data_IF_609693160128
#
_entry.id   IF_609693160128
#
_cell.length_a   1.000
_cell.length_b   1.000
_cell.length_c   1.000
_cell.angle_alpha   90.00
_cell.angle_beta   90.00
_cell.angle_gamma   90.00
#
_symmetry.space_group_name_H-M   'P 1'
#
loop_
_entity.id
_entity.type
_entity.pdbx_description
1 polymer ?
#
# COMPACT_ATOMS: atom_id res chain seq x y z
N UNK A 1 -12.53 -8.33 21.19
CA UNK A 1 -12.22 -8.64 20.55
C UNK A 1 -13.20 -8.76 19.35
N UNK A 2 -12.74 -8.01 18.10
CA UNK A 2 -13.75 -8.17 17.00
C UNK A 2 -14.03 -9.56 16.09
N UNK A 3 -15.19 -9.62 15.69
CA UNK A 3 -15.04 -10.89 14.71
C UNK A 3 -13.84 -11.31 13.88
N UNK A 4 -13.39 -10.49 13.14
CA UNK A 4 -12.42 -10.58 12.09
C UNK A 4 -11.16 -10.69 12.87
N UNK A 5 -10.50 -10.14 14.21
CA UNK A 5 -9.42 -10.53 14.79
C UNK A 5 -9.36 -12.31 15.19
N UNK A 6 -10.29 -12.82 15.51
CA UNK A 6 -10.75 -14.16 15.85
C UNK A 6 -10.52 -14.97 14.51
N UNK A 7 -10.91 -14.05 13.37
CA UNK A 7 -10.84 -14.94 12.41
C UNK A 7 -9.18 -15.14 11.28
N UNK A 8 -8.68 -13.88 11.46
CA UNK A 8 -7.18 -13.75 11.59
C UNK A 8 -6.21 -14.45 12.59
N UNK A 9 -6.54 -14.95 13.84
CA UNK A 9 -6.34 -15.71 14.69
C UNK A 9 -6.51 -17.23 14.50
N UNK A 10 -7.80 -17.84 14.10
CA UNK A 10 -7.91 -19.09 13.63
C UNK A 10 -7.01 -19.52 12.21
N UNK A 11 -7.33 -18.63 11.19
CA UNK A 11 -6.40 -18.70 10.01
C UNK A 11 -4.90 -18.81 9.89
N UNK A 12 -4.13 -17.97 10.77
CA UNK A 12 -3.07 -17.89 10.63
C UNK A 12 -2.25 -18.06 11.83
N UNK A 13 -2.66 -18.58 12.89
CA UNK A 13 -2.11 -19.26 13.98
C UNK A 13 -0.88 -17.79 14.77
N UNK A 14 -2.06 -16.61 14.38
CA UNK A 14 -1.10 -15.33 14.87
C UNK A 14 -1.34 -15.62 16.08
N UNK A 15 -0.27 -14.95 17.06
CA UNK A 15 0.04 -14.72 18.56
C UNK A 15 -1.25 -13.47 18.89
N UNK A 16 -2.24 -14.20 19.97
CA UNK A 16 -3.48 -13.39 20.46
C UNK A 16 -3.05 -12.21 21.37
N UNK A 17 -1.57 -12.21 21.42
CA UNK A 17 -1.25 -11.33 21.98
C UNK A 17 -1.05 -9.74 21.53
N UNK A 18 -0.44 -10.17 20.33
CA UNK A 18 0.28 -9.14 19.12
C UNK A 18 -0.96 -8.52 18.87
N UNK A 19 -2.37 -9.79 18.23
CA UNK A 19 -3.60 -8.92 17.47
C UNK A 19 -4.12 -8.10 18.60
N UNK A 20 -3.81 -8.45 19.98
CA UNK A 20 -4.58 -7.27 20.98
C UNK A 20 -3.84 -6.67 20.98
N UNK A 21 -2.74 -6.21 21.15
CA UNK A 21 -1.74 -4.93 21.01
C UNK A 21 -1.80 -3.81 19.64
N UNK A 22 -1.92 -4.25 18.50
CA UNK A 22 -2.19 -4.18 17.11
C UNK A 22 -3.58 -3.41 17.59
N UNK A 23 -4.57 -3.89 17.58
CA UNK A 23 -5.83 -3.63 18.15
C UNK A 23 -5.96 -2.70 19.01
N UNK A 24 -5.25 -2.64 20.39
CA UNK A 24 -4.84 -1.65 21.33
C UNK A 24 -4.95 -0.66 21.03
N UNK A 25 -3.72 -0.32 20.39
CA UNK A 25 -2.58 0.88 19.32
C UNK A 25 -3.26 1.19 18.51
N UNK A 26 -4.07 0.80 17.76
CA UNK A 26 -4.98 1.34 16.39
C UNK A 26 -6.28 1.03 16.00
N UNK A 27 -6.87 -0.23 17.02
CA UNK A 27 -8.16 -0.07 17.15
C UNK A 27 -9.05 0.12 17.42
N UNK A 28 -10.43 1.15 16.53
CA UNK A 28 -11.42 0.24 16.32
C UNK A 28 -12.02 0.97 15.03
N UNK A 29 -12.35 -0.02 14.28
CA UNK A 29 -12.72 0.42 12.80
C UNK A 29 -11.35 0.16 11.83
N UNK A 30 -10.84 -0.69 11.61
CA UNK A 30 -9.40 -0.52 10.55
C UNK A 30 -9.94 -0.45 9.43
N UNK A 31 -10.90 0.56 8.85
CA UNK A 31 -11.67 0.55 7.45
C UNK A 31 -10.19 0.10 6.58
N UNK A 32 -10.16 -0.88 5.71
CA UNK A 32 -9.28 -0.55 4.89
C UNK A 32 -9.39 0.55 3.67
N UNK A 33 -8.49 1.16 3.19
CA UNK A 33 -8.59 2.12 2.19
C UNK A 33 -9.83 1.78 0.95
N UNK A 34 -10.46 2.47 1.14
CA UNK A 34 -11.42 1.75 -0.04
C UNK A 34 -11.47 3.06 -1.70
N UNK A 35 -11.01 2.04 -2.82
CA UNK A 35 -10.60 2.65 -4.02
C UNK A 35 -11.91 3.24 -4.26
N UNK A 36 -13.42 3.01 -3.88
CA UNK A 36 -14.66 3.54 -4.77
C UNK A 36 -14.87 5.29 -3.73
N UNK A 37 -13.95 5.40 -2.87
CA UNK A 37 -14.07 6.84 -2.39
C UNK A 37 -12.88 7.85 -3.28
N UNK A 38 -12.00 7.35 -4.11
CA UNK A 38 -11.18 8.49 -5.00
C UNK A 38 -11.87 9.56 -5.78
N UNK A 39 -10.72 10.26 -5.93
CA UNK A 39 -11.46 11.40 -6.90
C UNK A 39 -11.42 10.79 -8.41
N UNK A 40 -11.67 11.38 -9.37
CA UNK A 40 -11.71 10.83 -11.06
C UNK A 40 -10.17 10.49 -11.26
N UNK A 41 -9.21 11.32 -11.03
CA UNK A 41 -7.62 11.28 -11.72
C UNK A 41 -7.03 9.91 -10.86
N UNK A 42 -7.06 9.95 -9.34
CA UNK A 42 -6.75 8.78 -8.46
C UNK A 42 -7.44 7.62 -8.84
N UNK A 43 -8.23 7.52 -8.67
CA UNK A 43 -9.18 6.23 -9.30
C UNK A 43 -8.93 6.10 -10.54
N UNK A 44 -8.32 6.55 -11.89
CA UNK A 44 -8.02 6.43 -12.61
C UNK A 44 -6.32 5.73 -12.68
N UNK A 45 -5.77 6.42 -12.14
CA UNK A 45 -4.47 6.32 -11.58
C UNK A 45 -4.00 4.34 -11.51
N UNK A 46 -4.80 4.76 -10.23
CA UNK A 46 -5.29 3.83 -9.25
C UNK A 46 -5.97 2.36 -9.95
N UNK A 47 -6.67 2.28 -10.85
CA UNK A 47 -7.52 1.18 -11.65
C UNK A 47 -5.72 0.63 -12.24
N UNK A 48 -4.95 1.64 -13.33
CA UNK A 48 -4.42 1.51 -14.28
C UNK A 48 -3.52 0.20 -13.68
N UNK A 49 -3.43 0.82 -12.00
CA UNK A 49 -1.80 -0.03 -11.46
C UNK A 49 -2.40 -1.68 -10.66
N UNK A 50 -3.58 -1.65 -10.55
CA UNK A 50 -4.07 -2.52 -9.82
C UNK A 50 -4.60 -3.82 -11.06
N UNK A 51 -5.36 -3.29 -12.39
CA UNK A 51 -5.29 -3.99 -13.23
C UNK A 51 -4.16 -4.72 -14.37
N UNK A 52 -3.08 -3.88 -13.83
CA UNK A 52 -1.84 -3.75 -14.87
C UNK A 52 -1.09 -5.25 -13.81
N UNK A 53 -0.08 -5.58 -14.45
CA UNK A 53 1.00 -6.50 -13.74
C UNK A 53 1.21 -5.64 -12.61
N UNK A 54 1.15 -5.68 -11.25
CA UNK A 54 1.94 -5.17 -10.37
C UNK A 54 3.16 -4.99 -10.27
N UNK A 55 3.55 -3.97 -10.39
CA UNK A 55 4.76 -3.40 -10.82
C UNK A 55 5.61 -2.37 -9.99
N UNK A 56 7.13 -2.73 -9.31
CA UNK A 56 7.48 -1.64 -9.32
C UNK A 56 8.29 -0.86 -9.74
N UNK A 57 7.88 0.35 -9.74
CA UNK A 57 8.57 1.44 -11.10
C UNK A 57 9.08 2.71 -10.39
N UNK A 58 9.26 3.73 -10.90
CA UNK A 58 9.55 5.07 -10.93
C UNK A 58 7.77 5.41 -11.35
N UNK A 59 8.09 6.72 -10.93
CA UNK A 59 6.93 7.55 -11.31
C UNK A 59 6.69 7.88 -12.44
N UNK A 60 8.06 8.16 -13.52
CA UNK A 60 7.94 8.23 -14.57
C UNK A 60 7.73 7.10 -15.81
N UNK A 61 8.32 6.08 -15.46
CA UNK A 61 8.27 4.77 -16.30
C UNK A 61 6.71 4.50 -16.06
N UNK A 62 5.56 4.88 -15.05
CA UNK A 62 4.38 4.25 -14.54
C UNK A 62 3.39 5.36 -15.49
N UNK A 63 4.28 6.87 -15.79
CA UNK A 63 3.54 8.01 -16.54
C UNK A 63 3.41 7.23 -17.81
N UNK A 64 4.44 6.83 -18.20
CA UNK A 64 4.87 6.06 -20.10
C UNK A 64 4.07 5.42 -20.21
N UNK A 65 3.72 4.25 -19.31
CA UNK A 65 2.77 3.19 -19.58
C UNK A 65 1.37 3.76 -19.42
N UNK A 66 0.94 4.47 -18.91
CA UNK A 66 -0.48 5.33 -18.18
C UNK A 66 -0.60 6.10 -19.85
N UNK A 67 0.24 7.04 -19.93
CA UNK A 67 -0.16 7.99 -21.29
C UNK A 67 -0.59 7.17 -22.56
N UNK A 68 0.35 5.91 -22.55
CA UNK A 68 -0.30 4.92 -23.93
C UNK A 68 -0.79 4.31 -23.37
N UNK A 69 -1.40 3.82 -22.43
CA UNK A 69 -2.34 2.96 -22.24
C UNK A 69 -3.60 3.30 -23.13
N UNK A 70 -4.45 2.72 -23.92
CA UNK A 70 -5.07 3.16 -24.81
C UNK A 70 -6.68 3.34 -24.13
N UNK A 71 -6.72 2.36 -22.75
CA UNK A 71 -8.05 2.92 -21.97
C UNK A 71 -8.42 3.94 -21.39
N UNK A 72 -6.73 4.04 -21.09
CA UNK A 72 -6.67 5.01 -19.16
C UNK A 72 -5.95 6.60 -19.49
N UNK A 73 -5.03 6.67 -20.58
CA UNK A 73 -3.93 7.50 -20.67
C UNK A 73 -5.08 8.09 -22.29
N UNK A 74 -6.36 8.36 -22.61
CA UNK A 74 -7.02 8.75 -23.54
C UNK A 74 -8.68 9.10 -22.89
N UNK A 75 -8.62 8.74 -21.66
CA UNK A 75 -9.48 9.21 -21.25
C UNK A 75 -10.13 10.88 -20.36
N UNK A 76 -10.70 11.39 -20.52
CA UNK A 76 -10.88 13.24 -20.28
C UNK A 76 -9.89 13.71 -19.05
N UNK A 77 -10.59 12.68 -18.17
CA UNK A 77 -10.49 12.98 -16.38
C UNK A 77 -8.78 12.47 -16.19
N UNK A 78 -7.99 11.49 -17.62
CA UNK A 78 -6.84 10.72 -17.21
C UNK A 78 -5.29 12.92 -16.64
N UNK A 79 -4.43 12.04 -15.62
CA UNK A 79 -3.73 13.48 -15.59
C UNK A 79 -2.56 13.19 -16.94
N UNK A 80 -2.62 14.09 -17.34
CA UNK A 80 -2.20 14.93 -18.65
C UNK A 80 -0.40 15.04 -18.97
N UNK A 81 -0.04 15.38 -18.02
CA UNK A 81 1.51 15.42 -17.48
C UNK A 81 2.13 14.99 -16.36
N UNK A 82 3.56 14.24 -16.20
CA UNK A 82 4.02 13.34 -15.23
C UNK A 82 4.27 14.13 -13.81
N UNK A 83 3.96 15.15 -14.04
CA UNK A 83 3.60 15.68 -12.63
C UNK A 83 2.25 16.02 -11.84
N UNK A 84 1.35 15.94 -12.56
CA UNK A 84 0.02 16.01 -12.72
C UNK A 84 -0.33 14.20 -12.14
N UNK A 85 0.25 13.07 -12.83
CA UNK A 85 0.37 11.39 -12.56
C UNK A 85 1.10 11.64 -11.14
N UNK A 86 2.24 11.98 -10.51
CA UNK A 86 2.95 12.10 -9.61
C UNK A 86 2.19 12.54 -8.38
N UNK A 87 1.31 13.88 -8.44
CA UNK A 87 0.38 14.37 -7.49
C UNK A 87 -0.74 13.38 -7.81
N UNK A 88 -1.12 12.45 -8.47
CA UNK A 88 -2.46 11.61 -7.89
C UNK A 88 -1.61 10.51 -7.21
N UNK A 89 -0.67 9.52 -7.96
CA UNK A 89 0.25 8.63 -6.85
C UNK A 89 0.74 8.98 -5.61
N UNK A 90 0.97 10.17 -5.13
CA UNK A 90 1.21 10.32 -3.67
C UNK A 90 -0.27 10.56 -3.16
N UNK A 91 -1.05 11.34 -3.66
CA UNK A 91 -2.44 11.07 -2.89
C UNK A 91 -2.53 9.43 -2.52
N UNK A 92 -2.73 8.71 -3.40
CA UNK A 92 -2.70 6.99 -3.56
C UNK A 92 -2.06 6.63 -2.49
N UNK A 93 -0.72 6.78 -1.96
CA UNK A 93 0.12 6.82 -0.99
C UNK A 93 0.03 7.08 0.39
N UNK A 94 -0.53 8.49 0.32
CA UNK A 94 -1.47 9.21 1.87
C UNK A 94 -2.67 7.98 1.96
N UNK A 95 -3.59 7.77 0.87
CA UNK A 95 -4.98 7.08 1.36
C UNK A 95 -4.38 5.52 1.59
N UNK A 96 -3.28 4.71 1.31
CA UNK A 96 -2.62 3.90 1.73
C UNK A 96 -3.06 2.87 0.66
N UNK A 97 -3.36 3.21 -0.99
CA UNK A 97 -3.56 2.47 -2.01
C UNK A 97 -2.53 1.57 -2.10
N UNK A 98 -1.12 2.72 -2.31
CA UNK A 98 -0.27 2.16 -3.06
C UNK A 98 1.21 2.85 -2.25
N UNK A 99 1.75 1.43 -2.51
CA UNK A 99 3.52 1.80 -1.69
C UNK A 99 4.20 2.25 -2.05
N UNK A 100 5.04 3.23 -1.83
CA UNK A 100 6.61 3.56 -2.03
C UNK A 100 7.06 3.15 -1.29
N UNK A 101 8.36 3.32 -2.29
CA UNK A 101 10.22 2.85 -1.69
C UNK A 101 10.67 4.45 -0.93
N UNK A 102 11.37 4.17 0.22
CA UNK A 102 12.37 5.28 0.77
C UNK A 102 13.11 6.00 0.25
N UNK A 103 13.55 5.55 -0.83
CA UNK A 103 14.87 6.03 -1.99
C UNK A 103 14.54 7.35 -2.33
N UNK A 104 15.79 8.02 -2.47
CA UNK A 104 16.05 8.79 -3.37
C UNK A 104 15.40 9.56 -4.44
N UNK A 105 15.24 8.16 -5.69
CA UNK A 105 14.29 7.96 -6.63
C UNK A 105 13.12 7.15 -5.96
N UNK A 106 12.03 7.85 -5.22
CA UNK A 106 10.74 5.94 -5.32
C UNK A 106 10.53 5.62 -5.90
N UNK A 107 9.88 4.24 -5.55
CA UNK A 107 9.38 3.52 -6.92
C UNK A 107 7.58 3.16 -5.99
N UNK A 108 7.00 3.07 -7.12
CA UNK A 108 5.77 2.65 -6.80
C UNK A 108 5.12 1.45 -7.14
N UNK A 109 4.36 1.01 -6.52
CA UNK A 109 3.38 -0.63 -6.34
C UNK A 109 1.99 -0.16 -6.10
N UNK A 110 0.72 -0.71 -6.27
CA UNK A 110 -0.22 -1.31 -6.23
C UNK A 110 -0.51 -2.05 -5.24
N UNK A 111 0.63 -3.26 -4.94
CA UNK A 111 1.08 -4.05 -4.13
C UNK A 111 2.23 -3.84 -3.43
N UNK A 112 1.78 -3.54 -1.70
CA UNK A 112 2.37 -3.82 -0.42
C UNK A 112 3.27 -4.96 -0.35
N UNK A 113 2.57 -5.81 -0.77
CA UNK A 113 3.59 -7.60 -0.82
C UNK A 113 4.61 -7.01 -1.42
N UNK A 114 4.56 -7.10 -2.99
CA UNK A 114 5.66 -7.45 -3.56
C UNK A 114 6.66 -6.40 -3.28
N UNK A 115 6.54 -4.93 -3.01
CA UNK A 115 7.54 -3.84 -2.53
C UNK A 115 7.90 -4.24 -1.00
N UNK A 116 7.14 -4.64 -0.19
CA UNK A 116 7.87 -5.37 1.00
C UNK A 116 9.15 -6.47 0.87
N UNK A 117 8.35 -7.30 0.31
CA UNK A 117 8.78 -8.52 0.01
C UNK A 117 10.67 -7.85 -1.14
N UNK A 118 10.53 -6.98 -1.53
CA UNK A 118 11.89 -6.47 -2.31
C UNK A 118 12.90 -5.72 -1.32
N UNK A 119 12.03 -5.33 -0.24
CA UNK A 119 12.69 -4.46 1.20
C UNK A 119 13.46 -5.45 2.11
N UNK A 120 12.66 -6.41 2.31
CA UNK A 120 13.11 -7.64 2.94
C UNK A 120 12.17 -8.59 3.62
N UNK A 121 11.58 -9.47 3.37
CA UNK A 121 10.78 -10.10 4.08
C UNK A 121 10.48 -9.87 5.44
N UNK A 122 11.38 -9.61 6.34
CA UNK A 122 11.21 -9.43 7.94
C UNK A 122 11.43 -7.92 8.18
N UNK A 123 10.66 -7.75 8.86
CA UNK A 123 10.42 -6.17 9.73
C UNK A 123 10.18 -6.03 11.53
N UNK A 124 10.87 -5.08 12.14
CA UNK A 124 10.79 -4.59 13.09
C UNK A 124 9.48 -3.94 13.27
N UNK A 125 8.59 -3.46 14.11
CA UNK A 125 7.38 -2.56 14.30
C UNK A 125 8.20 -1.25 14.10
N UNK A 126 9.96 -1.08 14.61
CA UNK A 126 10.15 0.10 14.44
C UNK A 126 10.45 0.45 12.88
N UNK A 127 10.88 -0.27 11.88
CA UNK A 127 11.67 -0.36 10.70
C UNK A 127 9.99 -0.23 10.26
N UNK A 128 8.83 -0.55 10.32
CA UNK A 128 7.81 -0.52 9.36
C UNK A 128 7.07 1.44 10.29
N UNK A 129 7.24 1.76 11.25
CA UNK A 129 7.13 3.01 11.59
C UNK A 129 8.11 3.69 10.98
N UNK A 130 9.46 3.45 10.70
CA UNK A 130 10.32 4.30 9.77
C UNK A 130 9.96 4.29 8.32
N UNK A 131 9.63 3.83 7.81
CA UNK A 131 9.08 3.11 6.23
C UNK A 131 8.00 3.96 5.98
N UNK A 132 7.09 3.63 7.31
CA UNK A 132 5.41 4.68 6.63
C UNK A 132 6.06 6.37 6.82
N UNK A 133 6.39 7.20 7.96
CA UNK A 133 6.80 8.02 8.46
C UNK A 133 8.11 8.71 7.11
N UNK A 134 8.99 7.88 6.51
CA UNK A 134 9.59 8.56 5.16
C UNK A 134 9.26 8.89 4.32
N UNK A 135 8.36 7.30 3.41
CA UNK A 135 7.57 7.70 2.50
C UNK A 135 6.08 8.36 2.56
N UNK A 136 5.12 8.27 3.69
CA UNK A 136 3.71 9.12 3.55
C UNK A 136 3.07 7.88 3.44
N UNK A 137 3.46 6.74 3.82
CA UNK A 137 2.71 5.43 2.84
C UNK A 137 1.53 5.48 4.50
N UNK A 138 0.52 4.75 3.88
CA UNK A 138 -0.22 4.97 5.54
C UNK A 138 0.02 3.32 6.08
N UNK A 139 0.28 3.46 7.52
CA UNK A 139 0.67 2.51 8.10
C UNK A 139 -0.06 1.32 8.69
N UNK A 140 -1.74 1.94 8.45
CA UNK A 140 -2.35 0.34 8.49
C UNK A 140 -2.31 -0.65 7.30
N UNK A 141 -2.32 0.44 6.18
CA UNK A 141 -2.76 -0.65 5.46
C UNK A 141 -1.04 -1.34 5.09
N UNK A 142 0.04 -0.90 5.53
CA UNK A 142 1.26 -1.94 5.82
C UNK A 142 0.99 -3.25 6.69
N UNK A 143 0.50 -2.45 7.46
CA UNK A 143 0.30 -3.55 8.67
C UNK A 143 -0.65 -4.73 8.13
N UNK A 144 -1.53 -4.14 7.53
CA UNK A 144 -3.11 -5.38 7.09
C UNK A 144 -1.92 -6.09 5.88
N UNK A 145 -1.27 -5.58 5.43
CA UNK A 145 -0.53 -6.54 4.16
C UNK A 145 0.62 -7.51 5.06
N UNK A 146 1.31 -7.14 5.65
CA UNK A 146 1.82 -7.83 6.49
C UNK A 146 1.45 -9.43 6.95
N UNK A 147 -0.02 -8.71 7.70
CA UNK A 147 -0.60 -9.43 8.60
C UNK A 147 -1.56 -10.60 7.49
N UNK A 148 -2.19 -10.33 6.54
CA UNK A 148 -2.60 -11.20 5.28
C UNK A 148 -1.39 -11.90 4.77
N UNK A 149 -0.16 -11.72 4.85
CA UNK A 149 1.02 -12.90 4.00
C UNK A 149 1.79 -13.56 5.09
N UNK A 150 1.85 -14.52 4.45
CA UNK A 150 2.64 -15.74 5.05
C UNK A 150 3.94 -15.34 4.50
N UNK A 151 4.80 -14.47 3.53
CA UNK A 151 6.09 -14.37 3.34
C UNK A 151 6.72 -13.10 4.04
N UNK A 152 6.06 -12.43 4.53
CA UNK A 152 6.35 -11.31 5.45
C UNK A 152 5.95 -11.57 6.69
N UNK A 153 7.50 -11.54 7.65
CA UNK A 153 7.16 -11.41 9.38
C UNK A 153 7.16 -10.09 9.66
N UNK A 154 7.21 -10.16 11.07
CA UNK A 154 6.95 -8.94 12.23
C UNK A 154 8.03 -9.28 13.26
N UNK A 155 8.63 -9.12 12.94
CA UNK A 155 9.42 -9.35 14.77
C UNK A 155 9.50 -8.36 15.95
N UNK A 156 8.81 -8.90 17.12
CA UNK A 156 8.30 -8.01 17.60
C UNK A 156 9.43 -7.97 18.79
N UNK A 157 10.41 -8.64 18.23
CA UNK A 157 11.78 -8.44 19.31
C UNK A 157 11.48 -9.05 21.13
N UNK A 158 11.39 -10.61 21.07
CA UNK A 158 11.09 -11.21 22.72
C UNK A 158 12.91 -11.01 23.07
#
# INVERSE_FOLDING_TARGET
MSDRAHDLIERYDIDSELIEALLWRYGADVDAPDPESLDDARARVYEFLDEGDPSIRSAADHFYQFANHPEYGTRPDAPATEPDFEIALDGLVDAGLVARSEEERPRYSASFHDLLVELGPTFTAEDIDALCRNTGTDKRAVYHSILDSLELDLDLGR
#
